data_IF_632755491517
#
_entry.id   IF_632755491517
#
_cell.length_a   1.000
_cell.length_b   1.000
_cell.length_c   1.000
_cell.angle_alpha   90.00
_cell.angle_beta   90.00
_cell.angle_gamma   90.00
#
_symmetry.space_group_name_H-M   'P 1'
#
loop_
_entity.id
_entity.type
_entity.pdbx_description
1 polymer ?
#
# COMPACT_ATOMS: atom_id res chain seq x y z
N UNK A 1 5.78 -22.06 12.87
CA UNK A 1 5.24 -21.71 11.99
C UNK A 1 3.94 -20.59 12.69
N UNK A 2 4.23 -19.59 12.74
CA UNK A 2 3.78 -18.88 13.78
C UNK A 2 2.87 -17.49 12.64
N UNK A 3 1.70 -18.25 12.25
CA UNK A 3 1.47 -16.93 11.31
C UNK A 3 -0.02 -16.65 12.59
N UNK A 4 0.52 -15.27 13.10
CA UNK A 4 -0.54 -14.28 13.96
C UNK A 4 -0.34 -12.63 13.56
N UNK A 5 -0.65 -12.50 12.37
CA UNK A 5 -0.75 -10.79 12.50
C UNK A 5 -1.92 -10.28 11.91
N UNK A 6 -2.93 -10.57 12.00
CA UNK A 6 -4.34 -10.18 11.31
C UNK A 6 -5.17 -9.12 11.76
N UNK A 7 -4.69 -8.13 11.56
CA UNK A 7 -5.33 -7.10 12.23
C UNK A 7 -5.22 -5.63 11.92
N UNK A 8 -4.29 -5.35 10.79
CA UNK A 8 -3.72 -4.41 9.61
C UNK A 8 -4.36 -4.96 8.45
N UNK A 9 -4.80 -4.09 7.23
CA UNK A 9 -4.74 -4.56 6.09
C UNK A 9 -3.63 -3.94 5.18
N UNK A 10 -2.27 -5.31 4.99
CA UNK A 10 -1.48 -5.00 4.27
C UNK A 10 -1.08 -5.87 3.45
N UNK A 11 -0.41 -5.21 2.20
CA UNK A 11 -0.11 -5.83 1.36
C UNK A 11 0.61 -6.68 1.19
N UNK A 12 0.29 -7.71 0.87
CA UNK A 12 1.87 -9.18 0.23
C UNK A 12 2.14 -9.48 -1.22
N UNK A 13 3.06 -9.41 -1.23
CA UNK A 13 4.19 -9.20 -2.86
C UNK A 13 4.30 -11.15 -2.95
N UNK A 14 4.23 -11.68 -3.46
CA UNK A 14 4.91 -13.13 -3.71
C UNK A 14 5.37 -12.82 -4.89
N UNK A 15 6.62 -13.28 -4.76
CA UNK A 15 7.83 -13.41 -5.42
C UNK A 15 7.63 -14.14 -6.84
N UNK A 16 7.34 -13.89 -8.07
CA UNK A 16 7.12 -14.26 -9.33
C UNK A 16 5.53 -14.76 -9.46
N UNK A 17 4.81 -14.31 -8.38
CA UNK A 17 3.22 -14.48 -8.30
C UNK A 17 2.44 -13.34 -8.53
N UNK A 18 2.70 -12.32 -8.19
CA UNK A 18 2.02 -10.84 -7.93
C UNK A 18 1.58 -10.48 -6.30
N UNK A 19 0.40 -10.35 -6.39
CA UNK A 19 -0.12 -9.33 -5.28
C UNK A 19 -1.47 -10.31 -4.28
N UNK A 20 -1.35 -10.27 -3.39
CA UNK A 20 -2.36 -10.70 -2.37
C UNK A 20 -2.67 -9.60 -1.06
N UNK A 21 -3.97 -8.82 -1.17
CA UNK A 21 -5.07 -7.76 -0.58
C UNK A 21 -5.72 -8.26 0.50
N UNK A 22 -6.07 -8.03 1.65
CA UNK A 22 -7.35 -8.08 2.15
C UNK A 22 -7.69 -7.00 2.96
N UNK A 23 -9.18 -6.45 2.72
CA UNK A 23 -9.91 -5.57 3.38
C UNK A 23 -10.88 -6.03 3.79
N UNK A 24 -11.62 -5.07 4.85
CA UNK A 24 -12.77 -5.48 5.52
C UNK A 24 -14.04 -5.88 4.69
N UNK A 25 -14.03 -5.41 3.51
CA UNK A 25 -14.94 -6.02 2.34
C UNK A 25 -14.32 -5.56 0.69
N UNK A 26 -14.57 -6.46 -0.08
CA UNK A 26 -14.42 -6.67 -1.33
C UNK A 26 -14.01 -4.96 -1.86
N UNK A 27 -14.60 -3.87 -1.48
CA UNK A 27 -14.47 -2.65 -2.86
C UNK A 27 -12.41 -2.10 -1.58
N UNK A 28 -12.56 -2.21 -0.35
CA UNK A 28 -11.41 -2.04 -0.05
C UNK A 28 -10.14 -2.85 -0.46
N UNK A 29 -10.15 -4.06 -0.25
CA UNK A 29 -9.46 -4.97 -0.58
C UNK A 29 -9.13 -4.49 -2.66
N UNK A 30 -9.94 -4.36 -3.01
CA UNK A 30 -9.69 -4.10 -4.62
C UNK A 30 -9.25 -2.93 -4.84
N UNK A 31 -9.57 -1.81 -3.51
CA UNK A 31 -8.56 -0.07 -3.74
C UNK A 31 -7.38 -0.32 -2.94
N UNK A 32 -7.03 -1.10 -2.10
CA UNK A 32 -6.07 -1.31 -1.51
C UNK A 32 -4.73 -2.36 -2.61
N UNK A 33 -5.61 -3.23 -3.20
CA UNK A 33 -4.51 -3.70 -4.63
C UNK A 33 -4.06 -2.98 -5.50
N UNK A 34 -4.93 -1.90 -5.83
CA UNK A 34 -5.19 -0.97 -7.31
C UNK A 34 -4.32 0.22 -6.54
N UNK A 35 -4.10 0.80 -5.43
CA UNK A 35 -3.11 1.77 -5.02
C UNK A 35 -1.61 0.70 -5.02
N UNK A 36 -1.54 -0.28 -4.85
CA UNK A 36 -0.37 -1.17 -4.52
C UNK A 36 0.41 -0.96 -6.04
N UNK A 37 -0.61 -1.55 -6.88
CA UNK A 37 -0.38 -1.42 -8.60
C UNK A 37 0.59 -0.15 -9.22
N UNK A 38 -0.40 0.43 -8.76
CA UNK A 38 0.51 2.19 -9.00
C UNK A 38 1.74 2.66 -8.23
N UNK A 39 1.34 2.54 -7.27
CA UNK A 39 2.75 2.21 -6.27
C UNK A 39 4.10 2.08 -7.37
N UNK A 40 3.70 0.49 -7.64
CA UNK A 40 4.52 -0.33 -8.17
C UNK A 40 4.86 -0.03 -9.83
N UNK A 41 3.81 0.61 -10.35
CA UNK A 41 4.31 1.13 -11.86
C UNK A 41 4.84 2.13 -11.73
N UNK A 42 4.95 3.24 -10.28
CA UNK A 42 5.74 4.11 -10.37
C UNK A 42 7.42 3.81 -9.96
N UNK A 43 7.21 2.96 -9.04
CA UNK A 43 8.18 2.53 -8.64
C UNK A 43 9.43 2.13 -9.89
N UNK A 44 9.12 0.77 -10.91
CA UNK A 44 9.57 0.34 -11.56
C UNK A 44 9.55 1.73 -12.98
N UNK A 45 9.48 2.57 -13.23
CA UNK A 45 9.15 3.68 -13.65
C UNK A 45 10.42 4.39 -13.43
N UNK A 46 10.31 4.80 -11.95
CA UNK A 46 11.67 5.51 -11.45
C UNK A 46 13.09 4.83 -11.15
N UNK A 47 13.28 3.64 -10.92
CA UNK A 47 13.93 2.03 -11.31
C UNK A 47 14.35 2.36 -12.61
N UNK A 48 13.48 2.51 -13.72
CA UNK A 48 14.32 2.43 -15.44
C UNK A 48 14.93 3.89 -15.59
N UNK A 49 15.12 4.57 -14.60
CA UNK A 49 15.90 6.06 -14.71
C UNK A 49 17.67 5.67 -14.28
N UNK A 50 17.68 4.99 -13.52
CA UNK A 50 18.85 4.98 -12.92
C UNK A 50 19.33 5.64 -12.14
N UNK A 51 18.36 6.75 -11.63
CA UNK A 51 18.96 7.86 -10.57
C UNK A 51 18.47 7.16 -9.27
N UNK A 52 19.15 7.86 -7.87
CA UNK A 52 18.82 7.46 -6.79
C UNK A 52 17.30 8.04 -6.55
N UNK A 53 16.83 7.18 -5.92
CA UNK A 53 14.96 7.49 -5.82
C UNK A 53 15.04 7.98 -4.48
N UNK A 54 14.41 9.45 -4.26
CA UNK A 54 14.35 9.99 -2.94
C UNK A 54 13.03 8.94 -2.05
N UNK A 55 13.58 8.45 -1.04
CA UNK A 55 12.48 7.71 0.29
C UNK A 55 12.12 8.87 0.85
N UNK A 56 10.60 8.56 1.60
CA UNK A 56 10.42 9.33 3.18
C UNK A 56 11.28 8.61 3.75
N UNK A 57 11.92 9.68 4.83
CA UNK A 57 12.34 9.29 6.07
C UNK A 57 11.16 8.67 7.22
N UNK A 58 11.40 7.73 7.64
CA UNK A 58 10.37 7.06 8.93
C UNK A 58 9.54 8.20 9.60
N UNK A 59 10.53 9.04 10.04
CA UNK A 59 9.45 10.62 10.50
C UNK A 59 8.60 11.18 9.92
N UNK A 60 9.01 11.58 8.50
CA UNK A 60 8.04 12.05 7.18
C UNK A 60 6.61 11.19 7.28
N UNK A 61 7.26 9.50 7.11
CA UNK A 61 6.11 8.79 6.87
C UNK A 61 5.21 8.55 7.95
N UNK A 62 5.55 9.03 9.30
CA UNK A 62 4.93 9.01 10.06
C UNK A 62 3.61 10.34 10.60
N UNK A 63 4.20 11.60 10.11
CA UNK A 63 3.40 12.55 9.88
C UNK A 63 2.70 12.25 9.01
N UNK A 64 2.58 11.94 7.77
CA UNK A 64 1.25 11.24 6.44
C UNK A 64 0.85 10.45 7.15
N UNK A 65 0.97 9.58 7.78
CA UNK A 65 0.15 8.26 8.73
C UNK A 65 -0.78 9.29 9.65
N UNK A 66 -0.50 10.37 10.07
CA UNK A 66 -1.06 11.01 11.30
C UNK A 66 -1.76 11.81 10.62
N UNK A 67 -1.99 12.44 9.26
CA UNK A 67 -2.73 13.00 8.34
C UNK A 67 -4.10 12.28 7.66
N UNK A 68 -3.54 11.05 7.41
CA UNK A 68 -4.18 10.15 6.99
C UNK A 68 -5.68 9.54 7.97
N UNK A 69 -5.51 9.41 9.13
CA UNK A 69 -6.33 8.99 10.41
C UNK A 69 -7.66 10.19 10.51
N UNK A 70 -7.10 11.83 10.20
CA UNK A 70 -8.04 12.90 9.54
C UNK A 70 -8.98 12.92 8.58
N UNK A 71 -8.50 12.88 7.58
CA UNK A 71 -8.70 12.43 6.05
C UNK A 71 -9.35 11.45 5.46
N UNK A 72 -9.25 10.36 6.36
CA UNK A 72 -9.46 8.71 5.80
C UNK A 72 -10.34 8.30 4.77
N UNK A 73 -10.00 7.74 3.83
CA UNK A 73 -11.22 7.29 2.59
C UNK A 73 -12.35 6.84 3.28
N UNK A 74 -13.30 7.92 2.46
CA UNK A 74 -14.82 7.98 2.32
C UNK A 74 -14.81 6.98 1.09
N UNK A 75 -14.86 5.95 0.65
CA UNK A 75 -15.65 4.79 0.18
C UNK A 75 -16.91 4.97 0.59
N UNK A 76 -17.51 5.74 -0.14
CA UNK A 76 -19.40 5.72 0.19
C UNK A 76 -20.04 4.22 -0.45
N UNK A 77 -20.23 3.77 0.75
CA UNK A 77 -20.89 2.39 0.62
C UNK A 77 -22.30 3.23 -0.37
N UNK A 78 -22.33 2.37 -1.41
CA UNK A 78 -23.56 2.62 -2.43
C UNK A 78 -24.40 1.81 -2.63
#
# INVERSE_FOLDING_TARGET
MSQRESKKAKPFLLAHHGLITCGENLDKALWLAQEVEVLASWYLKLLSTGLEIPLLSKEQMQVVLGKFHTYGLRIEES
#
